data_IF_027438746507
#
_entry.id   IF_027438746507
#
_cell.length_a   1.000
_cell.length_b   1.000
_cell.length_c   1.000
_cell.angle_alpha   90.00
_cell.angle_beta   90.00
_cell.angle_gamma   90.00
#
_symmetry.space_group_name_H-M   'P 1'
#
loop_
_entity.id
_entity.type
_entity.pdbx_description
1 polymer ?
#
# COMPACT_ATOMS: atom_id res chain seq x y z
N UNK A 1 -15.68 5.73 24.48
CA UNK A 1 -14.13 6.29 25.42
C UNK A 1 -13.82 5.23 26.40
N UNK A 2 -12.69 4.54 25.86
CA UNK A 2 -12.64 3.97 27.69
C UNK A 2 -10.55 4.12 27.67
N UNK A 3 -10.03 4.58 28.80
CA UNK A 3 -9.14 4.52 29.51
C UNK A 3 -8.25 3.31 30.41
N UNK A 4 -6.97 2.54 30.33
CA UNK A 4 -6.83 1.67 30.67
C UNK A 4 -5.84 2.08 31.74
N UNK A 5 -6.05 1.75 33.37
CA UNK A 5 -4.98 1.49 34.01
C UNK A 5 -4.23 0.48 34.55
N UNK A 6 -2.84 0.14 34.61
CA UNK A 6 -2.00 -0.54 34.83
C UNK A 6 -2.09 -0.95 36.08
N UNK A 7 -2.38 -2.39 36.30
CA UNK A 7 -2.49 -2.87 37.62
C UNK A 7 -0.42 -3.80 37.52
N UNK A 8 0.15 -3.10 38.56
CA UNK A 8 1.31 -3.93 38.68
C UNK A 8 1.14 -4.98 39.62
N UNK A 9 2.17 -6.45 39.27
CA UNK A 9 1.92 -7.52 39.63
C UNK A 9 3.87 -7.81 39.75
N UNK A 10 4.35 -7.83 40.75
CA UNK A 10 5.78 -8.15 40.94
C UNK A 10 6.04 -9.17 40.37
N UNK A 11 7.28 -9.08 39.69
CA UNK A 11 7.62 -10.34 38.95
C UNK A 11 9.04 -10.73 39.60
N UNK A 12 9.28 -11.86 39.67
CA UNK A 12 10.36 -12.68 40.00
C UNK A 12 11.95 -12.52 38.70
N UNK A 13 13.06 -12.49 39.41
CA UNK A 13 14.01 -12.71 37.81
C UNK A 13 14.13 -13.54 37.33
N UNK A 14 14.70 -13.63 36.52
CA UNK A 14 14.85 -14.79 35.45
C UNK A 14 16.50 -14.92 34.85
N UNK A 15 17.42 -15.69 35.00
CA UNK A 15 18.77 -15.60 35.02
C UNK A 15 19.35 -16.53 33.78
N UNK A 16 19.06 -17.13 33.11
CA UNK A 16 19.19 -18.17 31.62
C UNK A 16 19.13 -18.21 30.32
N UNK A 17 19.04 -17.96 29.15
CA UNK A 17 19.58 -17.89 27.96
C UNK A 17 18.17 -19.17 27.80
N UNK A 18 18.05 -20.19 28.55
CA UNK A 18 16.47 -20.88 28.15
C UNK A 18 15.00 -20.44 28.17
N UNK A 19 15.09 -19.40 29.11
CA UNK A 19 13.51 -18.89 29.63
C UNK A 19 13.40 -17.74 28.58
N UNK A 20 13.67 -17.64 26.94
CA UNK A 20 13.51 -16.94 25.87
C UNK A 20 11.97 -17.07 25.57
N UNK A 21 11.57 -18.16 25.44
CA UNK A 21 10.02 -18.92 24.70
C UNK A 21 9.17 -18.41 25.97
N UNK A 22 9.69 -17.92 27.00
CA UNK A 22 7.91 -17.63 28.56
C UNK A 22 8.15 -16.13 28.56
N UNK A 23 8.75 -15.23 27.52
CA UNK A 23 8.94 -13.88 27.86
C UNK A 23 7.66 -13.13 27.76
N UNK A 24 6.75 -12.73 28.43
CA UNK A 24 5.56 -11.62 28.55
C UNK A 24 6.05 -10.72 27.81
N UNK A 25 5.53 -10.06 26.31
CA UNK A 25 5.52 -8.86 26.05
C UNK A 25 4.93 -7.57 26.38
N UNK A 26 5.34 -7.37 27.65
CA UNK A 26 5.19 -6.16 28.25
C UNK A 26 6.27 -5.53 28.37
N UNK A 27 7.17 -4.81 27.21
CA UNK A 27 7.70 -3.84 26.47
C UNK A 27 8.21 -3.06 27.61
N UNK A 28 9.29 -3.14 28.87
CA UNK A 28 10.35 -2.71 29.50
C UNK A 28 11.69 -4.18 29.52
N UNK A 29 11.23 -4.93 30.26
CA UNK A 29 11.91 -5.70 30.74
C UNK A 29 12.41 -6.68 29.32
N UNK A 30 12.06 -7.14 28.70
CA UNK A 30 12.30 -7.43 27.17
C UNK A 30 13.53 -6.86 26.24
N UNK A 31 13.37 -5.71 25.96
CA UNK A 31 14.27 -4.38 25.39
C UNK A 31 15.54 -4.42 26.09
N UNK A 32 15.27 -4.47 27.48
CA UNK A 32 16.33 -4.45 28.54
C UNK A 32 17.59 -5.91 28.13
N UNK A 33 16.80 -7.16 28.01
CA UNK A 33 17.34 -8.11 27.61
C UNK A 33 17.70 -8.58 26.77
N UNK A 34 16.96 -8.40 25.76
CA UNK A 34 17.31 -8.28 24.26
C UNK A 34 18.25 -7.24 23.82
N UNK A 35 18.74 -6.18 24.51
CA UNK A 35 19.91 -5.15 24.34
C UNK A 35 21.20 -5.98 24.96
N UNK A 36 21.16 -6.40 26.20
CA UNK A 36 22.06 -7.39 26.91
C UNK A 36 22.34 -8.59 25.71
N UNK A 37 21.71 -9.38 25.38
CA UNK A 37 21.79 -10.29 24.62
C UNK A 37 22.25 -9.90 23.16
N UNK A 38 22.02 -8.68 22.58
CA UNK A 38 22.72 -8.11 21.38
C UNK A 38 23.81 -7.44 22.05
N UNK A 39 24.05 -6.99 23.03
CA UNK A 39 25.54 -6.34 23.61
C UNK A 39 26.54 -7.72 23.55
N UNK A 40 25.92 -8.83 23.78
CA UNK A 40 27.07 -9.87 24.52
C UNK A 40 27.11 -10.59 22.74
N UNK A 41 26.19 -10.81 22.08
CA UNK A 41 26.33 -11.10 20.52
C UNK A 41 27.67 -10.54 19.66
N UNK A 42 27.44 -9.12 19.96
CA UNK A 42 28.39 -8.39 19.51
C UNK A 42 29.41 -8.30 19.74
N UNK A 43 29.84 -8.33 21.00
CA UNK A 43 31.14 -8.37 21.84
C UNK A 43 31.60 -9.46 22.03
N UNK A 44 30.98 -10.74 21.76
CA UNK A 44 31.56 -12.04 21.32
C UNK A 44 32.23 -12.19 20.03
N UNK A 45 31.34 -11.53 19.15
CA UNK A 45 31.70 -11.54 17.46
C UNK A 45 32.22 -10.76 16.81
N UNK A 46 33.01 -9.55 17.26
CA UNK A 46 33.38 -8.84 16.82
C UNK A 46 32.46 -7.80 15.85
N UNK A 47 31.49 -7.56 16.19
CA UNK A 47 30.31 -6.46 15.18
C UNK A 47 30.27 -4.88 16.25
N UNK A 48 30.83 -3.94 15.21
CA UNK A 48 30.73 -2.61 15.59
C UNK A 48 29.47 -2.38 16.88
N UNK A 49 28.90 -1.38 17.37
CA UNK A 49 28.01 -1.35 18.38
C UNK A 49 26.92 -0.63 17.52
N UNK A 50 26.97 0.29 16.01
CA UNK A 50 25.99 0.59 15.64
C UNK A 50 25.03 -0.27 15.44
N UNK A 51 25.41 -2.10 15.43
CA UNK A 51 24.73 -2.80 15.07
C UNK A 51 23.86 -3.27 16.31
N UNK A 52 24.01 -3.15 17.40
CA UNK A 52 23.34 -3.91 18.33
C UNK A 52 22.14 -3.66 18.25
N UNK A 53 21.37 -2.64 17.57
CA UNK A 53 19.87 -2.53 17.97
C UNK A 53 19.38 -3.36 16.97
N UNK A 54 19.91 -3.70 15.60
CA UNK A 54 19.53 -4.22 14.82
C UNK A 54 19.73 -5.78 14.92
N UNK A 55 20.56 -6.12 15.86
CA UNK A 55 20.81 -7.51 16.09
C UNK A 55 19.75 -7.96 17.35
N UNK A 56 19.77 -7.05 18.01
CA UNK A 56 18.75 -6.82 19.06
C UNK A 56 16.67 -7.38 18.68
N UNK A 57 16.87 -6.39 17.17
CA UNK A 57 15.53 -6.86 16.97
C UNK A 57 15.80 -8.37 16.11
N UNK A 58 16.28 -8.93 15.44
CA UNK A 58 16.42 -10.01 14.49
C UNK A 58 16.49 -10.82 15.67
N UNK A 59 17.24 -11.08 16.65
CA UNK A 59 17.18 -12.00 17.54
C UNK A 59 15.42 -12.15 17.95
N UNK A 60 15.32 -11.01 18.93
CA UNK A 60 13.92 -10.92 19.21
C UNK A 60 12.57 -11.67 18.67
N UNK A 61 12.58 -11.53 17.46
CA UNK A 61 11.74 -11.79 16.17
C UNK A 61 12.55 -13.01 15.64
N UNK A 62 13.21 -14.31 16.29
CA UNK A 62 14.08 -15.57 16.04
C UNK A 62 14.25 -15.52 14.94
N UNK A 63 15.08 -14.36 14.32
CA UNK A 63 15.46 -14.51 12.62
C UNK A 63 17.30 -14.93 12.86
N UNK A 64 17.77 -15.79 13.59
CA UNK A 64 18.59 -15.67 13.33
C UNK A 64 19.89 -16.27 12.13
N UNK A 65 19.43 -16.95 11.52
CA UNK A 65 19.81 -17.25 10.17
C UNK A 65 20.51 -16.09 9.03
N UNK A 66 19.91 -14.89 9.63
CA UNK A 66 20.06 -13.55 8.96
C UNK A 66 21.39 -12.94 9.41
N UNK A 67 21.29 -13.20 10.97
CA UNK A 67 23.03 -13.27 11.37
C UNK A 67 23.71 -14.06 10.77
N UNK A 68 23.36 -15.29 10.57
CA UNK A 68 24.45 -16.42 10.09
C UNK A 68 24.93 -16.14 8.48
N UNK A 69 23.78 -15.75 7.77
CA UNK A 69 24.01 -15.18 6.61
C UNK A 69 24.91 -13.99 6.38
N UNK A 70 24.77 -13.08 7.51
CA UNK A 70 25.85 -11.99 7.50
C UNK A 70 27.16 -12.04 8.00
N UNK A 71 27.53 -13.54 8.50
CA UNK A 71 28.93 -13.91 9.03
C UNK A 71 29.72 -14.26 7.35
N UNK A 72 28.66 -15.05 6.68
CA UNK A 72 29.66 -15.77 5.11
C UNK A 72 29.88 -14.51 4.37
N UNK A 73 29.80 -13.54 4.56
CA UNK A 73 29.96 -11.55 4.06
C UNK A 73 31.49 -11.64 4.20
N UNK A 74 32.06 -12.32 3.12
CA UNK A 74 33.56 -11.68 3.55
C UNK A 74 33.87 -9.99 3.38
N UNK A 75 33.52 -9.86 2.38
CA UNK A 75 33.56 -8.21 1.11
C UNK A 75 32.35 -7.38 2.38
N UNK A 76 33.09 -6.43 3.00
CA UNK A 76 33.06 -5.37 3.42
C UNK A 76 31.85 -4.25 3.16
N UNK A 77 31.77 -4.09 1.73
CA UNK A 77 30.96 -3.40 1.14
C UNK A 77 29.70 -4.15 0.88
N UNK A 78 29.56 -5.37 0.27
CA UNK A 78 28.92 -6.40 0.26
C UNK A 78 27.95 -6.64 1.81
N UNK A 79 28.93 -6.33 2.81
CA UNK A 79 28.32 -6.66 4.14
C UNK A 79 27.46 -5.32 4.38
N UNK A 80 28.14 -4.26 4.57
CA UNK A 80 27.39 -3.12 4.62
C UNK A 80 25.53 -3.08 4.11
N UNK A 81 25.86 -3.47 2.81
CA UNK A 81 24.80 -3.49 1.52
C UNK A 81 23.47 -3.92 2.37
N UNK A 82 23.97 -5.40 3.04
CA UNK A 82 23.06 -6.40 3.38
C UNK A 82 22.68 -5.48 5.02
N UNK A 83 23.40 -4.94 5.44
CA UNK A 83 22.92 -4.50 6.92
C UNK A 83 22.08 -3.48 6.36
N UNK A 84 22.42 -2.82 5.60
CA UNK A 84 21.19 -1.56 5.37
C UNK A 84 19.94 -2.21 4.85
N UNK A 85 19.71 -3.28 3.77
CA UNK A 85 18.53 -3.83 4.04
C UNK A 85 18.00 -4.55 4.69
N UNK A 86 18.83 -5.29 5.54
CA UNK A 86 17.92 -5.87 7.18
C UNK A 86 17.56 -4.62 7.98
N UNK A 87 18.37 -3.25 8.12
CA UNK A 87 17.58 -2.23 8.89
C UNK A 87 16.92 -2.03 8.36
N UNK A 88 16.10 -1.98 6.99
CA UNK A 88 15.05 -1.22 6.31
C UNK A 88 13.76 -2.48 6.38
N UNK A 89 13.89 -3.87 7.36
CA UNK A 89 12.55 -4.29 7.50
C UNK A 89 12.01 -4.00 8.85
N UNK A 90 10.65 -4.32 8.38
CA UNK A 90 9.72 -4.13 9.82
C UNK A 90 9.70 -5.61 10.29
N UNK A 91 10.43 -5.74 11.39
CA UNK A 91 10.40 -7.02 11.67
C UNK A 91 9.54 -7.68 12.91
N UNK A 92 9.08 -6.01 13.13
CA UNK A 92 7.71 -5.89 14.19
C UNK A 92 6.37 -6.33 13.60
N UNK A 93 6.27 -6.01 12.16
CA UNK A 93 5.22 -6.23 11.75
C UNK A 93 5.26 -7.64 11.39
N UNK A 94 6.18 -8.44 11.05
CA UNK A 94 6.49 -9.41 10.26
C UNK A 94 5.80 -10.51 11.58
N UNK A 95 6.26 -9.82 12.62
CA UNK A 95 6.06 -10.57 13.87
C UNK A 95 4.34 -10.81 14.33
N UNK A 96 4.29 -9.67 14.41
CA UNK A 96 2.90 -9.54 14.70
C UNK A 96 1.56 -10.17 13.84
N UNK A 97 1.77 -9.98 12.19
CA UNK A 97 1.40 -10.88 11.68
C UNK A 97 0.86 -12.40 11.50
N UNK A 98 2.20 -12.92 11.68
CA UNK A 98 2.78 -14.27 11.70
C UNK A 98 1.63 -14.46 13.04
N UNK A 99 1.85 -13.89 14.39
CA UNK A 99 1.42 -14.48 15.44
C UNK A 99 -0.33 -14.56 15.51
N UNK A 100 -0.63 -13.82 14.60
CA UNK A 100 -2.15 -12.78 14.37
C UNK A 100 -2.91 -14.35 13.39
N UNK A 101 -2.15 -14.73 12.42
CA UNK A 101 -2.53 -15.44 11.11
C UNK A 101 -2.34 -16.94 12.34
N UNK A 102 -1.57 -17.56 12.95
CA UNK A 102 -1.29 -18.77 13.70
C UNK A 102 -2.44 -18.79 14.91
N UNK A 103 -2.90 -17.48 15.62
CA UNK A 103 -4.14 -17.56 16.36
C UNK A 103 -5.55 -16.84 16.16
N UNK A 104 -5.48 -17.00 14.64
CA UNK A 104 -7.24 -16.71 14.17
C UNK A 104 -7.93 -17.61 13.85
N UNK A 105 -8.43 -17.78 15.11
CA UNK A 105 -10.04 -18.83 14.88
C UNK A 105 -11.19 -18.49 13.73
N UNK A 106 -11.73 -19.31 13.28
CA UNK A 106 -12.77 -19.06 13.05
C UNK A 106 -13.81 -18.41 13.08
N UNK A 107 -13.76 -17.08 13.19
CA UNK A 107 -15.02 -16.45 13.38
C UNK A 107 -16.29 -16.65 12.87
N UNK A 108 -17.24 -17.23 13.17
CA UNK A 108 -18.55 -17.85 12.16
C UNK A 108 -19.03 -16.41 12.03
N UNK A 109 -19.48 -15.66 11.60
CA UNK A 109 -19.88 -14.12 11.13
C UNK A 109 -21.07 -14.53 9.93
N UNK A 110 -22.22 -13.85 10.72
CA UNK A 110 -23.23 -13.97 9.64
C UNK A 110 -23.10 -13.25 8.35
N UNK A 111 -22.56 -13.44 7.51
CA UNK A 111 -22.39 -13.47 5.86
C UNK A 111 -23.67 -12.49 5.09
N UNK A 112 -23.54 -11.87 4.99
CA UNK A 112 -25.12 -11.58 4.09
C UNK A 112 -24.41 -10.19 2.73
N UNK A 113 -25.26 -10.22 1.56
CA UNK A 113 -24.98 -9.42 0.52
C UNK A 113 -25.11 -7.69 1.13
N UNK A 114 -24.06 -7.11 0.29
CA UNK A 114 -23.83 -5.56 0.96
C UNK A 114 -25.35 -5.25 0.35
N UNK A 115 -26.05 -4.29 1.33
CA UNK A 115 -26.95 -3.85 1.11
C UNK A 115 -26.69 -2.13 0.39
N UNK A 116 -27.62 -1.18 0.07
CA UNK A 116 -27.50 -0.08 -0.46
C UNK A 116 -26.87 -0.09 -1.70
N UNK A 117 -26.87 -0.85 -2.83
CA UNK A 117 -26.26 -0.92 -3.96
C UNK A 117 -27.36 -0.16 -5.08
N UNK A 118 -27.14 0.94 -5.25
CA UNK A 118 -27.80 1.74 -6.54
C UNK A 118 -26.96 1.58 -7.80
N UNK A 119 -27.37 1.39 -8.88
CA UNK A 119 -27.54 0.63 -10.09
C UNK A 119 -27.69 2.00 -11.08
N UNK A 120 -26.49 1.62 -12.00
CA UNK A 120 -26.88 3.41 -12.80
C UNK A 120 -27.84 3.02 -14.07
N UNK A 121 -28.59 2.24 -14.68
CA UNK A 121 -29.32 1.80 -14.71
C UNK A 121 -31.01 2.51 -14.24
N UNK A 122 -30.83 2.58 -12.79
CA UNK A 122 -31.93 3.14 -12.08
C UNK A 122 -32.03 4.35 -12.18
N UNK A 123 -30.55 5.36 -12.47
CA UNK A 123 -30.35 6.64 -12.10
C UNK A 123 -31.63 7.02 -13.46
N UNK A 124 -32.12 8.05 -12.85
CA UNK A 124 -32.95 9.10 -13.76
C UNK A 124 -31.69 10.35 -15.02
N UNK A 125 -32.17 10.38 -16.01
CA UNK A 125 -31.63 11.10 -16.65
C UNK A 125 -30.99 12.47 -16.10
N UNK A 126 -31.81 13.31 -15.75
CA UNK A 126 -32.09 14.71 -14.49
C UNK A 126 -30.84 14.15 -13.33
N UNK A 127 -30.86 13.30 -12.57
CA UNK A 127 -29.72 12.84 -11.64
C UNK A 127 -28.58 12.69 -11.98
N UNK A 128 -28.28 11.84 -13.65
CA UNK A 128 -27.00 11.41 -13.85
C UNK A 128 -26.58 12.86 -14.24
N UNK A 129 -26.97 13.90 -15.39
CA UNK A 129 -26.31 14.95 -15.40
C UNK A 129 -26.11 15.71 -14.11
N UNK A 130 -27.02 15.83 -12.88
CA UNK A 130 -26.66 16.83 -11.78
C UNK A 130 -25.28 15.75 -11.97
N UNK A 131 -25.33 14.65 -11.18
CA UNK A 131 -24.33 14.05 -10.12
C UNK A 131 -22.75 14.43 -11.64
N UNK A 132 -23.11 14.25 -13.02
CA UNK A 132 -22.42 14.49 -13.65
C UNK A 132 -21.38 15.75 -13.80
N UNK A 133 -22.45 16.54 -13.58
CA UNK A 133 -22.25 17.90 -13.27
C UNK A 133 -21.09 18.62 -12.25
N UNK A 134 -21.65 17.79 -11.51
CA UNK A 134 -21.08 17.99 -9.84
C UNK A 134 -19.73 17.49 -10.01
N UNK A 135 -19.47 16.52 -10.24
CA UNK A 135 -18.67 15.42 -10.08
C UNK A 135 -17.88 16.52 -10.97
N UNK A 136 -17.33 16.99 -12.44
CA UNK A 136 -16.88 18.01 -12.88
C UNK A 136 -16.72 19.67 -12.11
N UNK A 137 -17.56 19.58 -11.52
CA UNK A 137 -17.19 21.17 -10.50
C UNK A 137 -16.12 20.73 -9.40
N UNK A 138 -16.20 19.44 -9.02
CA UNK A 138 -15.60 18.80 -7.97
C UNK A 138 -13.83 18.67 -8.15
N UNK A 139 -14.26 17.94 -9.55
CA UNK A 139 -12.59 18.04 -9.97
C UNK A 139 -11.93 19.96 -10.03
N UNK A 140 -12.57 20.66 -10.96
CA UNK A 140 -12.52 22.10 -11.43
C UNK A 140 -12.25 22.62 -10.13
N UNK A 141 -12.73 22.42 -8.69
CA UNK A 141 -11.98 23.24 -7.80
C UNK A 141 -11.10 22.41 -6.46
N UNK A 142 -10.74 21.62 -6.99
CA UNK A 142 -9.76 20.49 -6.63
C UNK A 142 -10.09 19.95 -5.11
N UNK A 143 -11.41 19.47 -4.85
CA UNK A 143 -11.77 18.61 -4.42
C UNK A 143 -11.88 17.30 -3.88
N UNK A 144 -11.07 16.72 -5.01
CA UNK A 144 -10.75 14.93 -5.32
C UNK A 144 -9.22 15.03 -5.77
N UNK A 145 -8.54 14.10 -5.03
CA UNK A 145 -7.38 13.86 -5.85
C UNK A 145 -7.58 12.30 -6.21
N UNK A 146 -6.62 11.99 -7.10
CA UNK A 146 -6.45 10.97 -8.34
C UNK A 146 -5.40 9.99 -7.03
N UNK A 147 -5.53 8.88 -6.64
CA UNK A 147 -4.60 7.64 -6.41
C UNK A 147 -4.29 6.64 -7.46
N UNK A 148 -3.44 6.61 -8.19
CA UNK A 148 -3.09 5.00 -8.96
C UNK A 148 -2.29 4.31 -8.22
N UNK A 149 -2.72 3.00 -8.23
CA UNK A 149 -2.41 1.56 -7.51
C UNK A 149 -1.34 0.94 -8.66
N UNK A 150 -0.23 1.11 -8.54
CA UNK A 150 0.49 0.50 -9.49
C UNK A 150 1.78 -0.19 -9.20
N UNK A 151 1.60 -0.58 -7.84
CA UNK A 151 2.95 -1.39 -6.67
C UNK A 151 2.75 -2.85 -6.72
N UNK A 152 2.13 -3.26 -7.77
CA UNK A 152 1.79 -4.48 -7.64
C UNK A 152 2.61 -5.21 -8.76
N UNK A 153 3.23 -6.41 -8.06
CA UNK A 153 4.33 -7.34 -8.96
C UNK A 153 3.76 -8.32 -9.73
N UNK A 154 4.14 -8.19 -10.79
CA UNK A 154 3.56 -9.25 -11.96
C UNK A 154 3.96 -10.66 -11.53
N UNK A 155 3.94 -11.30 -10.82
CA UNK A 155 3.68 -12.82 -10.92
C UNK A 155 2.98 -13.58 -11.21
N UNK A 156 1.79 -13.26 -11.77
CA UNK A 156 1.04 -13.91 -12.83
C UNK A 156 1.61 -13.93 -14.48
N UNK A 157 2.68 -12.89 -14.57
CA UNK A 157 3.21 -12.80 -16.19
C UNK A 157 3.81 -13.15 -16.33
N UNK A 158 5.38 -12.78 -17.59
CA UNK A 158 6.18 -13.06 -17.17
C UNK A 158 6.70 -12.13 -16.24
N UNK A 159 7.75 -12.41 -15.59
CA UNK A 159 8.15 -11.52 -14.40
C UNK A 159 9.07 -10.34 -14.94
N UNK A 160 9.58 -10.04 -15.79
CA UNK A 160 10.00 -9.07 -16.85
C UNK A 160 9.12 -8.27 -16.88
N UNK A 161 7.98 -8.61 -17.64
CA UNK A 161 6.75 -7.60 -17.98
C UNK A 161 6.46 -6.89 -16.57
N UNK A 162 6.19 -5.24 -17.03
CA UNK A 162 5.94 -4.60 -15.82
C UNK A 162 4.44 -4.15 -16.30
N UNK A 163 3.68 -4.81 -15.78
CA UNK A 163 2.05 -4.97 -16.27
C UNK A 163 1.56 -3.21 -16.34
N UNK A 164 2.21 -2.45 -15.41
CA UNK A 164 1.67 -0.85 -16.08
C UNK A 164 2.46 0.49 -16.92
N UNK A 165 3.32 -0.53 -17.51
CA UNK A 165 3.94 0.20 -18.75
C UNK A 165 4.24 -0.44 -19.91
N UNK A 166 3.22 -2.42 -19.91
CA UNK A 166 3.73 -3.06 -20.95
C UNK A 166 2.59 -2.69 -21.83
N UNK A 167 3.31 -2.92 -23.30
CA UNK A 167 2.15 -2.84 -24.64
C UNK A 167 1.56 -3.91 -24.51
N UNK A 168 0.43 -3.67 -24.34
CA UNK A 168 -1.14 -4.70 -24.21
C UNK A 168 -1.57 -5.49 -25.51
N UNK A 169 -0.93 -5.16 -26.90
CA UNK A 169 -1.10 -5.39 -28.13
C UNK A 169 -2.19 -4.58 -28.81
N UNK A 170 -2.53 -3.46 -28.62
CA UNK A 170 -3.93 -2.50 -28.70
C UNK A 170 -2.70 -2.32 -30.49
N UNK A 171 -3.72 -1.85 -31.33
CA UNK A 171 -3.17 -1.80 -32.57
C UNK A 171 -2.30 0.21 -32.28
N UNK A 172 -2.52 0.43 -31.40
CA UNK A 172 -1.62 2.01 -31.18
C UNK A 172 -0.26 2.03 -30.61
N UNK A 173 -0.34 0.66 -29.98
CA UNK A 173 1.19 0.12 -28.92
C UNK A 173 1.19 0.76 -27.97
N UNK A 174 0.11 1.61 -27.30
CA UNK A 174 0.06 2.12 -26.04
C UNK A 174 0.34 0.73 -24.84
N UNK A 175 1.21 1.53 -23.84
CA UNK A 175 1.19 1.15 -22.78
C UNK A 175 -0.25 1.14 -22.15
N UNK A 176 -0.50 0.84 -20.57
CA UNK A 176 -1.91 0.62 -19.96
C UNK A 176 -1.81 2.22 -19.34
N UNK A 177 -0.63 2.79 -18.13
CA UNK A 177 -0.39 4.46 -18.37
C UNK A 177 -0.58 5.26 -19.23
N UNK A 178 -0.05 5.08 -20.34
CA UNK A 178 -0.10 6.23 -21.32
C UNK A 178 -2.15 5.84 -21.82
N UNK A 179 -2.30 5.20 -21.82
CA UNK A 179 -3.69 4.84 -22.10
C UNK A 179 -4.91 5.62 -20.82
N UNK A 180 -4.40 5.29 -19.70
CA UNK A 180 -4.10 6.32 -18.17
C UNK A 180 -4.95 7.82 -18.46
N UNK A 181 -3.04 8.20 -18.72
CA UNK A 181 -2.71 9.58 -18.97
C UNK A 181 -3.78 10.27 -20.50
N UNK A 182 -4.19 9.41 -21.77
CA UNK A 182 -4.79 10.18 -22.06
C UNK A 182 -6.22 10.52 -21.81
N UNK A 183 -6.50 9.71 -21.02
CA UNK A 183 -7.85 9.36 -20.30
C UNK A 183 -7.73 10.57 -19.28
N UNK A 184 -7.14 10.85 -18.86
CA UNK A 184 -6.81 12.31 -17.65
C UNK A 184 -6.50 13.35 -19.50
N UNK A 185 -5.88 13.52 -20.37
CA UNK A 185 -6.32 14.82 -21.15
C UNK A 185 -7.41 14.80 -21.52
N UNK A 186 -8.06 14.00 -21.73
CA UNK A 186 -9.72 14.00 -22.51
C UNK A 186 -10.51 14.91 -20.97
N UNK A 187 -10.19 14.16 -19.43
CA UNK A 187 -10.82 14.51 -18.87
C UNK A 187 -10.83 15.76 -18.49
N UNK A 188 -9.52 16.34 -18.58
CA UNK A 188 -8.88 17.69 -18.10
C UNK A 188 -9.82 18.93 -19.32
N UNK A 189 -9.96 18.47 -20.64
CA UNK A 189 -10.37 19.47 -21.53
C UNK A 189 -12.08 19.16 -21.49
N UNK A 190 -12.38 18.18 -20.80
CA UNK A 190 -14.02 18.05 -20.48
C UNK A 190 -14.10 19.21 -18.99
N UNK A 191 -13.36 19.23 -17.90
CA UNK A 191 -13.39 20.21 -16.36
C UNK A 191 -13.21 21.53 -17.04
N UNK A 192 -12.09 22.20 -18.27
CA UNK A 192 -11.34 23.38 -18.33
C UNK A 192 -12.13 23.42 -19.51
N UNK A 193 -13.07 23.30 -20.29
CA UNK A 193 -14.00 23.70 -21.69
C UNK A 193 -13.74 25.59 -21.89
N UNK A 194 -12.56 25.07 -22.86
CA UNK A 194 -12.06 26.81 -23.88
C UNK A 194 -11.13 27.43 -23.15
N UNK A 195 -10.04 26.35 -22.64
CA UNK A 195 -8.82 26.89 -22.67
C UNK A 195 -8.21 27.65 -24.11
N UNK A 196 -8.70 27.61 -25.31
CA UNK A 196 -8.40 28.40 -26.68
C UNK A 196 -7.37 29.46 -25.66
N UNK A 197 -5.96 29.31 -25.89
CA UNK A 197 -5.01 30.12 -25.68
C UNK A 197 -4.12 30.02 -24.64
N UNK A 198 -3.16 29.23 -24.33
CA UNK A 198 -1.76 28.74 -23.73
C UNK A 198 -1.78 29.21 -21.97
N UNK A 199 -1.45 28.39 -20.92
CA UNK A 199 -0.43 28.33 -20.16
C UNK A 199 -0.39 28.10 -18.91
N UNK A 200 -2.10 27.75 -18.33
CA UNK A 200 -2.07 26.97 -17.00
C UNK A 200 -2.32 25.75 -17.44
N UNK A 201 -1.07 25.01 -17.11
CA UNK A 201 -1.42 23.71 -16.46
C UNK A 201 -1.99 22.96 -15.40
N UNK A 202 -3.22 22.32 -16.13
CA UNK A 202 -4.56 21.74 -15.47
C UNK A 202 -3.85 20.87 -14.15
N UNK A 203 -4.51 21.58 -13.00
CA UNK A 203 -3.71 20.86 -11.59
C UNK A 203 -5.05 20.35 -10.39
N UNK A 204 -5.12 19.44 -10.67
CA UNK A 204 -5.45 18.17 -9.45
C UNK A 204 -4.50 17.46 -9.02
N UNK A 205 -4.65 17.07 -8.35
CA UNK A 205 -3.71 16.20 -7.70
C UNK A 205 -3.57 15.05 -7.58
N UNK A 206 -2.40 13.96 -8.58
CA UNK A 206 -2.13 13.06 -8.82
C UNK A 206 -1.39 12.07 -7.98
N UNK A 207 -1.67 10.94 -7.76
CA UNK A 207 -0.60 10.39 -6.74
C UNK A 207 -0.46 8.73 -7.53
N UNK A 208 0.54 8.54 -7.41
CA UNK A 208 0.85 6.99 -7.97
C UNK A 208 1.81 6.53 -7.08
N UNK A 209 0.94 5.29 -6.87
CA UNK A 209 1.33 4.26 -5.51
C UNK A 209 2.40 3.17 -6.58
N UNK A 210 3.63 2.97 -6.02
CA UNK A 210 4.93 2.13 -6.90
C UNK A 210 5.60 1.62 -6.02
N UNK A 211 6.41 1.02 -5.87
CA UNK A 211 7.10 -0.15 -5.20
C UNK A 211 8.88 -0.13 -5.96
N UNK A 212 9.71 0.27 -5.47
CA UNK A 212 11.15 0.37 -5.53
C UNK A 212 11.42 -0.27 -7.01
N UNK A 213 11.21 -1.49 -7.08
CA UNK A 213 11.54 -2.21 -8.49
C UNK A 213 10.94 -1.47 -9.47
N UNK A 214 9.75 -0.64 -9.89
CA UNK A 214 9.18 -0.30 -10.80
C UNK A 214 8.94 1.24 -10.79
N UNK A 215 9.61 1.94 -9.75
CA UNK A 215 9.65 3.43 -9.51
C UNK A 215 10.37 4.10 -11.05
N UNK A 216 11.29 3.68 -11.16
CA UNK A 216 11.92 4.33 -12.52
C UNK A 216 11.17 4.09 -14.11
N UNK A 217 10.67 3.56 -13.71
CA UNK A 217 9.95 2.79 -15.41
C UNK A 217 8.96 3.41 -15.50
N UNK A 218 7.95 3.82 -14.20
CA UNK A 218 6.90 4.47 -14.13
C UNK A 218 7.10 5.84 -14.07
N UNK A 219 8.37 6.53 -14.12
CA UNK A 219 8.32 7.57 -13.89
C UNK A 219 8.96 8.23 -14.78
N UNK A 220 9.69 7.46 -15.84
CA UNK A 220 10.48 7.50 -17.37
C UNK A 220 8.96 7.74 -18.14
N UNK A 221 7.71 7.05 -17.77
CA UNK A 221 6.70 6.71 -18.76
C UNK A 221 6.06 8.40 -18.85
N UNK A 222 5.71 8.64 -17.57
CA UNK A 222 5.51 9.69 -17.11
C UNK A 222 5.87 11.41 -17.60
N UNK A 223 7.37 11.45 -17.34
CA UNK A 223 8.64 12.42 -18.34
C UNK A 223 8.53 12.40 -19.56
N UNK A 224 8.57 11.22 -20.47
CA UNK A 224 8.44 11.21 -21.81
C UNK A 224 7.25 11.55 -21.96
N UNK A 225 5.84 11.76 -21.65
CA UNK A 225 4.59 11.95 -22.36
C UNK A 225 4.34 13.69 -21.47
N UNK A 226 5.51 14.13 -21.10
CA UNK A 226 5.31 15.67 -20.51
C UNK A 226 4.09 15.68 -19.08
N UNK A 227 4.45 14.61 -18.76
CA UNK A 227 3.58 14.28 -17.49
C UNK A 227 2.00 14.23 -18.04
N UNK A 228 1.72 13.96 -19.32
CA UNK A 228 0.16 13.84 -19.84
C UNK A 228 -0.50 15.38 -20.01
N UNK A 229 0.28 16.40 -20.03
CA UNK A 229 -0.12 17.83 -19.15
C UNK A 229 -0.24 18.57 -18.23
N UNK A 230 -0.13 17.85 -17.25
CA UNK A 230 -0.53 17.89 -16.07
C UNK A 230 1.32 18.93 -15.65
N UNK A 231 1.12 19.78 -14.22
CA UNK A 231 2.23 20.09 -14.07
C UNK A 231 3.21 19.03 -12.92
N UNK A 232 4.13 18.68 -12.96
CA UNK A 232 5.19 17.99 -12.40
C UNK A 232 4.89 17.98 -10.91
N UNK A 233 4.68 19.38 -10.67
CA UNK A 233 4.18 19.62 -8.97
C UNK A 233 3.23 18.70 -8.12
N UNK A 234 2.24 18.43 -9.36
CA UNK A 234 1.16 18.11 -9.05
C UNK A 234 0.97 16.66 -9.25
N UNK A 235 2.10 16.36 -9.85
CA UNK A 235 2.24 14.38 -9.56
C UNK A 235 2.86 13.39 -8.91
N UNK A 236 2.69 13.12 -7.65
CA UNK A 236 3.32 12.40 -6.29
C UNK A 236 3.58 11.51 -6.92
N UNK A 237 5.21 10.71 -6.82
CA UNK A 237 5.24 9.40 -6.65
C UNK A 237 5.44 9.00 -5.63
N UNK A 238 4.82 7.95 -5.24
CA UNK A 238 4.58 7.45 -3.68
C UNK A 238 5.31 6.26 -3.64
N UNK A 239 6.30 5.67 -2.55
CA UNK A 239 6.55 4.32 -2.66
C UNK A 239 6.13 3.94 -1.39
N UNK A 240 5.03 2.46 -1.71
CA UNK A 240 4.77 1.31 -1.13
C UNK A 240 5.38 0.90 -0.25
N UNK A 241 4.78 0.41 0.90
CA UNK A 241 6.10 -0.39 2.10
C UNK A 241 6.35 -2.07 1.08
N UNK A 242 7.16 -2.18 1.49
CA UNK A 242 7.55 -4.09 0.97
C UNK A 242 7.17 -5.05 2.37
N UNK A 243 6.92 -5.73 2.51
CA UNK A 243 7.03 -6.98 3.34
C UNK A 243 7.57 -8.16 2.57
N UNK A 244 8.72 -9.16 3.78
CA UNK A 244 9.31 -10.09 3.68
C UNK A 244 8.60 -11.07 3.78
N UNK A 245 8.58 -11.86 2.76
CA UNK A 245 8.15 -13.62 2.75
C UNK A 245 8.39 -14.42 3.71
N UNK A 246 7.74 -15.06 4.51
CA UNK A 246 7.98 -15.82 5.19
C UNK A 246 7.46 -17.45 5.49
N UNK A 247 8.65 -18.48 5.51
CA UNK A 247 8.40 -19.54 5.61
C UNK A 247 7.25 -19.77 6.36
N UNK A 248 6.83 -21.24 6.71
CA UNK A 248 5.19 -21.83 7.36
C UNK A 248 6.25 -21.77 8.95
N UNK A 249 6.85 -21.95 9.17
CA UNK A 249 7.98 -21.79 10.94
C UNK A 249 7.94 -20.32 11.27
N UNK A 250 7.22 -19.13 10.49
CA UNK A 250 7.79 -17.74 10.42
C UNK A 250 9.27 -17.01 9.85
N UNK A 251 10.00 -17.83 9.26
CA UNK A 251 11.39 -17.52 8.78
C UNK A 251 11.11 -16.38 7.75
N UNK A 252 12.44 -15.80 7.73
CA UNK A 252 12.08 -14.85 6.31
C UNK A 252 12.97 -15.26 5.60
N UNK A 253 12.59 -15.74 4.27
CA UNK A 253 13.02 -16.47 3.07
C UNK A 253 13.83 -15.26 2.52
N UNK A 254 14.73 -15.94 2.09
CA UNK A 254 16.39 -15.20 1.38
C UNK A 254 15.71 -15.40 -0.23
N UNK A 255 16.05 -14.60 -1.00
CA UNK A 255 15.88 -14.30 -2.37
C UNK A 255 17.45 -14.77 -2.97
N UNK A 256 18.34 -14.51 -2.35
CA UNK A 256 19.52 -14.51 -2.74
C UNK A 256 20.67 -14.31 -1.70
N UNK A 257 21.76 -14.57 -1.60
CA UNK A 257 23.01 -14.50 -0.53
C UNK A 257 22.70 -12.97 0.54
N UNK A 258 22.17 -12.02 0.06
CA UNK A 258 22.58 -10.66 0.18
C UNK A 258 20.56 -9.93 0.39
N UNK A 259 19.54 -10.60 -0.03
CA UNK A 259 18.48 -10.10 -0.21
C UNK A 259 17.16 -10.88 0.32
N UNK A 260 16.79 -10.20 1.01
CA UNK A 260 15.18 -11.26 1.78
C UNK A 260 14.21 -11.19 0.26
N UNK A 261 13.48 -11.85 0.40
CA UNK A 261 12.53 -12.25 -0.81
C UNK A 261 11.28 -11.23 -0.22
N UNK A 262 11.25 -9.73 -1.17
CA UNK A 262 10.21 -9.09 -0.52
C UNK A 262 9.21 -9.13 -1.29
N UNK A 263 7.49 -8.85 -1.19
CA UNK A 263 6.35 -8.58 -1.88
C UNK A 263 5.80 -6.82 -1.29
N UNK A 264 5.35 -6.35 -2.09
CA UNK A 264 4.19 -5.00 -1.42
C UNK A 264 3.44 -5.76 -0.71
N UNK A 265 3.30 -4.80 0.34
CA UNK A 265 1.73 -5.57 1.15
C UNK A 265 0.69 -4.87 0.81
N UNK A 266 0.77 -4.75 -0.88
CA UNK A 266 -0.85 -4.63 -1.30
C UNK A 266 -1.30 -3.17 -1.08
N UNK A 267 -2.72 -3.43 -1.80
CA UNK A 267 -3.53 -2.26 -2.02
C UNK A 267 -3.75 -1.39 -0.76
N UNK A 268 -3.72 -2.08 0.26
CA UNK A 268 -4.05 -1.82 1.89
C UNK A 268 -2.84 -0.18 2.24
N UNK A 269 -1.82 -0.34 1.85
CA UNK A 269 -0.76 -0.06 2.28
C UNK A 269 -0.93 1.55 1.72
N UNK A 270 -1.82 1.88 1.05
CA UNK A 270 -1.79 3.34 0.41
C UNK A 270 -2.24 4.56 2.20
N UNK A 271 -3.32 3.49 2.76
CA UNK A 271 -3.17 4.04 3.65
C UNK A 271 -2.15 4.72 4.88
N UNK A 272 -1.14 3.45 4.95
CA UNK A 272 0.27 4.04 5.93
C UNK A 272 1.23 4.89 4.93
N UNK A 273 1.09 4.54 3.68
CA UNK A 273 2.14 5.34 2.39
C UNK A 273 1.49 6.74 2.83
N UNK A 274 0.09 7.37 2.66
CA UNK A 274 -0.51 8.96 2.77
C UNK A 274 -0.16 8.89 4.05
N UNK A 275 -0.22 8.24 5.20
CA UNK A 275 0.50 9.23 6.52
C UNK A 275 1.89 9.36 6.83
N UNK A 276 2.81 8.54 6.45
CA UNK A 276 4.07 8.71 6.28
C UNK A 276 4.82 9.46 5.94
N UNK A 277 3.95 9.75 4.96
CA UNK A 277 4.56 10.97 3.66
C UNK A 277 3.92 11.99 3.63
N UNK A 278 3.32 12.46 4.87
CA UNK A 278 2.60 14.24 5.76
C UNK A 278 1.86 14.33 4.24
N UNK A 279 1.58 13.38 3.19
CA UNK A 279 0.57 13.90 2.20
C UNK A 279 -1.10 14.22 2.33
N UNK A 280 -1.59 13.59 3.19
CA UNK A 280 -3.06 14.26 3.59
C UNK A 280 -2.83 15.74 4.40
N UNK A 281 -1.70 15.78 5.36
CA UNK A 281 -1.51 17.16 5.75
C UNK A 281 -1.68 18.58 4.10
N UNK A 282 -0.39 18.25 3.40
CA UNK A 282 -0.84 18.62 2.06
C UNK A 282 -2.15 18.92 1.15
N UNK A 283 -2.65 17.90 1.52
CA UNK A 283 -3.89 17.30 0.68
C UNK A 283 -5.28 18.13 1.25
N UNK A 284 -4.81 18.73 2.38
CA UNK A 284 -6.01 19.38 3.19
C UNK A 284 -5.72 20.47 3.31
N UNK A 285 -4.29 21.43 3.10
CA UNK A 285 -4.27 22.68 2.62
C UNK A 285 -4.91 22.81 1.81
N UNK A 286 -4.86 21.97 0.49
CA UNK A 286 -5.20 22.67 -1.23
C UNK A 286 -6.68 22.78 -1.05
N UNK A 287 -7.26 22.17 0.00
CA UNK A 287 -9.02 21.92 -0.33
C UNK A 287 -9.33 20.61 -0.66
N UNK A 288 -8.42 19.47 -0.56
CA UNK A 288 -8.75 17.80 -1.16
C UNK A 288 -9.82 17.52 -0.26
N UNK A 289 -10.89 17.49 -0.88
CA UNK A 289 -12.02 15.86 0.28
C UNK A 289 -12.17 14.85 0.17
N UNK A 290 -11.57 14.23 -1.18
CA UNK A 290 -12.09 13.16 -1.19
C UNK A 290 -10.69 12.22 -2.15
N UNK A 291 -10.66 11.28 -1.93
CA UNK A 291 -9.60 10.47 -2.76
C UNK A 291 -11.12 9.47 -3.97
N UNK A 292 -9.97 9.57 -5.15
CA UNK A 292 -10.33 8.65 -6.08
C UNK A 292 -9.05 8.04 -6.22
N UNK A 293 -9.65 6.46 -5.48
CA UNK A 293 -8.86 5.46 -6.09
C UNK A 293 -8.78 4.52 -7.36
N UNK A 294 -8.09 3.97 -8.00
CA UNK A 294 -7.95 3.17 -9.07
C UNK A 294 -6.65 2.30 -9.12
N UNK A 295 -7.09 0.79 -9.80
CA UNK A 295 -5.57 0.33 -10.18
C UNK A 295 -5.42 0.52 -11.40
N UNK A 296 -4.49 0.22 -11.74
CA UNK A 296 -3.75 -0.05 -13.18
C UNK A 296 -4.16 -1.30 -14.05
N UNK A 297 -4.91 -2.30 -13.55
CA UNK A 297 -4.89 -3.82 -14.08
C UNK A 297 -6.63 -3.47 -14.51
N UNK A 298 -7.69 -2.17 -14.29
CA UNK A 298 -8.66 -2.02 -15.18
C UNK A 298 -8.57 -1.32 -16.08
N UNK A 299 -8.10 -1.56 -17.84
CA UNK A 299 -8.28 -1.07 -18.70
C UNK A 299 -9.07 -0.50 -19.13
N UNK A 300 -10.18 -0.35 -18.42
CA UNK A 300 -11.59 0.77 -18.86
C UNK A 300 -11.92 1.14 -18.15
N UNK A 301 -10.91 2.00 -16.77
CA UNK A 301 -11.10 2.14 -15.96
C UNK A 301 -11.16 3.98 -16.38
N UNK A 302 -12.40 4.53 -15.44
CA UNK A 302 -12.25 6.30 -15.46
C UNK A 302 -11.44 6.37 -14.89
N UNK A 303 -10.60 7.17 -14.54
CA UNK A 303 -9.71 7.99 -13.50
C UNK A 303 -10.48 9.40 -13.37
N UNK A 304 -10.56 9.58 -12.04
CA UNK A 304 -11.76 10.96 -11.30
C UNK A 304 -13.11 11.00 -12.51
N UNK A 305 -13.91 9.80 -12.59
CA UNK A 305 -14.93 9.42 -13.14
C UNK A 305 -16.21 10.35 -12.74
N UNK A 306 -16.44 11.93 -13.28
CA UNK A 306 -17.36 12.90 -12.54
C UNK A 306 -18.77 12.19 -12.27
N UNK A 307 -19.86 11.28 -12.72
CA UNK A 307 -20.71 10.63 -12.38
C UNK A 307 -20.90 9.86 -10.76
N UNK A 308 -19.47 9.23 -11.38
CA UNK A 308 -19.56 8.69 -9.33
C UNK A 308 -19.22 9.59 -8.41
N UNK A 309 -18.37 10.23 -8.58
CA UNK A 309 -17.81 12.01 -7.63
C UNK A 309 -19.01 12.10 -7.10
N UNK A 310 -20.09 12.63 -8.27
CA UNK A 310 -21.00 13.32 -7.83
C UNK A 310 -22.20 12.44 -7.11
N UNK A 311 -22.15 11.53 -7.45
CA UNK A 311 -23.10 10.53 -6.11
C UNK A 311 -22.97 10.44 -5.48
N UNK A 312 -21.16 10.30 -4.68
CA UNK A 312 -20.42 9.77 -3.51
C UNK A 312 -20.57 11.20 -2.97
N UNK A 313 -20.34 12.57 -3.77
CA UNK A 313 -21.01 13.94 -2.69
C UNK A 313 -22.24 14.37 -2.47
N UNK A 314 -23.24 13.60 -3.33
CA UNK A 314 -24.56 13.65 -3.18
C UNK A 314 -25.39 13.38 -1.72
N UNK A 315 -25.14 11.72 -1.73
CA UNK A 315 -25.04 10.83 -0.79
C UNK A 315 -24.29 11.22 0.65
N UNK A 316 -23.40 11.81 0.30
CA UNK A 316 -22.01 12.15 1.50
C UNK A 316 -21.74 10.81 2.44
N UNK A 317 -21.29 9.83 1.35
CA UNK A 317 -20.81 8.80 1.96
C UNK A 317 -19.11 8.68 2.13
N UNK A 318 -18.25 8.86 3.20
CA UNK A 318 -17.00 8.17 4.05
C UNK A 318 -16.03 7.53 2.60
N UNK A 319 -16.91 6.20 2.16
CA UNK A 319 -16.42 5.33 1.28
C UNK A 319 -17.52 5.14 0.54
N UNK A 320 -17.01 4.84 -0.53
CA UNK A 320 -18.06 4.34 -2.03
C UNK A 320 -16.97 3.83 -2.77
N UNK A 321 -17.77 2.28 -3.13
CA UNK A 321 -17.34 1.35 -4.19
C UNK A 321 -17.95 0.96 -5.30
N UNK A 322 -16.94 1.27 -6.89
CA UNK A 322 -18.06 1.03 -7.77
C UNK A 322 -17.84 -0.71 -8.37
N UNK A 323 -18.62 -1.58 -7.86
CA UNK A 323 -18.69 -2.61 -8.55
C UNK A 323 -19.77 -2.83 -10.06
N UNK A 324 -19.52 -4.26 -10.64
CA UNK A 324 -20.09 -4.70 -11.97
C UNK A 324 -20.97 -5.83 -11.16
N UNK A 325 -21.83 -5.97 -11.90
CA UNK A 325 -22.83 -7.06 -11.41
C UNK A 325 -22.57 -8.79 -11.94
N UNK A 326 -22.14 -8.88 -10.94
CA UNK A 326 -21.63 -10.93 -11.60
C UNK A 326 -22.65 -11.50 -12.68
N UNK A 327 -22.28 -12.06 -13.42
CA UNK A 327 -23.13 -12.46 -14.41
C UNK A 327 -23.67 -14.39 -13.82
N UNK A 328 -22.46 -15.03 -12.92
CA UNK A 328 -22.31 -16.36 -12.56
C UNK A 328 -21.63 -16.31 -10.96
N UNK A 329 -22.17 -16.86 -9.95
CA UNK A 329 -22.33 -16.96 -9.27
C UNK A 329 -20.93 -18.16 -8.12
N UNK A 330 -20.64 -19.00 -9.57
CA UNK A 330 -19.54 -19.77 -9.54
C UNK A 330 -18.07 -19.32 -10.14
N UNK A 331 -18.04 -18.24 -10.31
CA UNK A 331 -16.69 -17.39 -10.13
C UNK A 331 -15.56 -16.98 -9.09
N UNK A 332 -14.59 -17.23 -9.31
CA UNK A 332 -13.46 -16.33 -8.11
C UNK A 332 -13.33 -15.08 -8.09
N UNK A 333 -14.40 -14.74 -8.34
CA UNK A 333 -14.76 -12.84 -7.96
C UNK A 333 -14.62 -12.48 -6.59
N UNK A 334 -13.74 -11.66 -6.39
CA UNK A 334 -14.44 -10.58 -5.03
C UNK A 334 -15.53 -10.15 -4.98
N UNK A 335 -16.46 -10.84 -3.87
CA UNK A 335 -17.65 -10.37 -3.47
C UNK A 335 -17.97 -8.89 -2.62
N UNK A 336 -18.69 -8.24 -2.65
CA UNK A 336 -19.11 -7.49 -1.84
C UNK A 336 -20.09 -7.84 -1.03
N UNK A 337 -19.73 -8.66 0.30
CA UNK A 337 -20.55 -8.99 1.76
C UNK A 337 -20.64 -7.71 2.81
N UNK A 338 -21.69 -8.16 3.75
CA UNK A 338 -21.72 -7.26 4.89
C UNK A 338 -21.15 -8.39 5.73
N UNK A 339 -20.69 -8.31 6.64
CA UNK A 339 -20.41 -8.99 8.10
C UNK A 339 -21.06 -8.32 8.75
N UNK A 340 -21.99 -8.73 10.18
CA UNK A 340 -22.28 -7.55 11.21
C UNK A 340 -22.72 -6.48 11.02
N UNK A 341 -23.18 -6.23 10.18
CA UNK A 341 -23.80 -4.75 9.52
C UNK A 341 -22.06 -3.77 8.91
N UNK A 342 -20.85 -4.65 8.43
CA UNK A 342 -19.92 -3.45 7.85
C UNK A 342 -19.76 -4.25 6.35
N UNK A 343 -19.22 -3.36 5.38
CA UNK A 343 -18.93 -4.05 4.54
C UNK A 343 -17.59 -4.27 4.14
N UNK A 344 -17.47 -5.52 3.95
CA UNK A 344 -16.13 -6.56 3.24
C UNK A 344 -16.18 -6.56 1.86
N UNK A 345 -15.04 -6.90 1.28
CA UNK A 345 -14.43 -7.19 0.13
C UNK A 345 -14.34 -9.21 0.56
N UNK A 346 -14.79 -10.20 -0.30
CA UNK A 346 -14.58 -11.64 -0.49
C UNK A 346 -14.21 -12.36 -1.33
N UNK A 347 -12.87 -12.99 -1.39
CA UNK A 347 -12.71 -13.75 -2.43
C UNK A 347 -13.67 -14.87 -2.72
#
# INVERSE_FOLDING_TARGET
MGQCKLLNKSYQEISDIHDVPNLDFNRNSTYKKLEQISNQITTERGISNIYNVLISRIVAVGQLHLIETLRLINDQEQKNKFIEHLNCIDYETVDSLYHFFQNKDEILDEISYAQNIEKIENIKKEQYIQYFQQGLQMIKNKEVALVILAGGNNIRFDQKVQKSTCNIGLPSKLSVFEIIGKKLQVLQNLVYQNISTSITKCSFQIMIMINTENYFEIKKVWKNNDFFGFDEKDVLFMTQSMLPIIDIQGKIIMRTSMQCYEQPEGPGDIIKTIFSNKVIEKLLIKNYKYLHIIGVENLLVKPLDPLFLGYANENKNDINSKCVKLQDLTNEFFKLININGRLYIEL
#
